data_IF_586577976070
#
_entry.id   IF_586577976070
#
_cell.length_a   1.000
_cell.length_b   1.000
_cell.length_c   1.000
_cell.angle_alpha   90.00
_cell.angle_beta   90.00
_cell.angle_gamma   90.00
#
_symmetry.space_group_name_H-M   'P 1'
#
loop_
_entity.id
_entity.type
_entity.pdbx_description
1 polymer ?
#
# COMPACT_ATOMS: atom_id res chain seq x y z
N UNK A 1 26.02 -13.58 30.63
CA UNK A 1 26.50 -14.85 31.03
C UNK A 1 27.30 -15.52 29.12
N UNK A 2 26.75 -15.49 28.32
CA UNK A 2 27.19 -15.57 26.65
C UNK A 2 28.48 -15.05 26.32
N UNK A 3 28.88 -14.01 26.89
CA UNK A 3 29.98 -12.92 26.63
C UNK A 3 31.28 -13.32 27.45
N UNK A 4 30.85 -13.91 28.40
CA UNK A 4 32.15 -14.57 29.30
C UNK A 4 32.49 -16.24 28.96
N UNK A 5 31.11 -17.32 28.55
CA UNK A 5 31.47 -18.27 27.56
C UNK A 5 32.40 -17.74 26.31
N UNK A 6 32.04 -16.72 25.67
CA UNK A 6 32.95 -16.41 24.57
C UNK A 6 34.29 -16.38 24.87
N UNK A 7 34.75 -15.36 26.03
CA UNK A 7 36.07 -15.22 26.45
C UNK A 7 36.85 -16.64 26.80
N UNK A 8 36.08 -16.85 27.76
CA UNK A 8 36.96 -18.56 28.22
C UNK A 8 36.99 -19.23 26.54
N UNK A 9 36.29 -20.02 25.39
CA UNK A 9 36.73 -20.42 24.93
C UNK A 9 37.80 -19.79 23.72
N UNK A 10 37.93 -18.36 23.85
CA UNK A 10 38.73 -17.71 23.44
C UNK A 10 40.12 -17.75 23.90
N UNK A 11 40.28 -18.16 25.55
CA UNK A 11 41.48 -18.13 26.08
C UNK A 11 41.94 -19.75 26.08
N UNK A 12 40.90 -20.74 26.26
CA UNK A 12 41.38 -22.26 25.82
C UNK A 12 41.86 -22.42 24.25
N UNK A 13 41.35 -21.76 23.51
CA UNK A 13 41.76 -21.79 21.90
C UNK A 13 43.36 -21.10 21.86
N UNK A 14 43.66 -20.38 23.00
CA UNK A 14 44.99 -19.49 22.89
C UNK A 14 45.78 -20.62 23.60
N UNK A 15 45.39 -21.09 25.09
CA UNK A 15 46.20 -21.85 25.75
C UNK A 15 46.81 -23.32 25.13
N UNK A 16 45.80 -23.59 24.03
CA UNK A 16 46.03 -24.75 23.27
C UNK A 16 46.67 -24.01 21.76
N UNK A 17 46.38 -22.97 21.69
CA UNK A 17 47.81 -22.60 20.37
C UNK A 17 49.06 -22.03 20.72
N UNK A 18 49.25 -22.11 22.19
CA UNK A 18 50.71 -21.94 22.91
C UNK A 18 50.85 -22.95 23.02
N UNK A 19 50.55 -23.87 22.90
CA UNK A 19 51.02 -25.50 23.92
C UNK A 19 51.11 -25.41 25.24
N UNK A 20 50.91 -24.61 25.89
CA UNK A 20 51.03 -24.84 27.52
C UNK A 20 49.53 -25.38 28.02
N UNK A 21 49.71 -26.77 27.64
CA UNK A 21 48.92 -27.91 28.30
C UNK A 21 50.01 -28.64 29.34
N UNK A 22 49.35 -27.76 30.72
CA UNK A 22 49.84 -28.24 32.31
C UNK A 22 50.15 -30.11 31.69
N UNK A 23 51.33 -30.22 31.82
CA UNK A 23 52.18 -32.09 32.21
C UNK A 23 53.85 -32.06 32.21
N UNK A 24 54.08 -30.83 31.17
CA UNK A 24 55.71 -31.03 30.98
C UNK A 24 56.62 -29.70 32.05
N UNK A 25 56.42 -29.39 33.30
CA UNK A 25 57.40 -28.30 33.38
C UNK A 25 59.34 -28.85 32.94
N UNK A 26 59.55 -28.48 32.31
CA UNK A 26 61.05 -29.30 31.81
C UNK A 26 61.71 -28.30 30.31
N UNK A 27 62.19 -27.67 30.98
CA UNK A 27 63.54 -27.15 30.53
C UNK A 27 63.31 -25.90 29.25
N UNK A 28 62.47 -25.45 28.68
CA UNK A 28 62.47 -24.77 27.67
C UNK A 28 61.40 -23.33 28.08
N UNK A 29 62.15 -22.48 29.03
CA UNK A 29 61.44 -20.82 29.27
C UNK A 29 62.18 -20.65 28.52
N UNK A 30 62.49 -20.81 27.43
CA UNK A 30 62.60 -19.59 26.21
C UNK A 30 61.45 -19.21 25.84
N UNK A 31 61.62 -17.34 26.46
CA UNK A 31 60.55 -16.80 25.55
C UNK A 31 60.26 -17.25 23.93
N UNK A 32 58.60 -17.12 24.34
CA UNK A 32 58.20 -17.62 22.66
C UNK A 32 58.57 -16.14 22.00
N UNK A 33 58.66 -15.86 22.07
CA UNK A 33 59.75 -14.50 21.37
C UNK A 33 60.95 -14.42 20.77
N UNK A 34 62.12 -15.01 21.94
CA UNK A 34 63.26 -15.41 21.60
C UNK A 34 63.36 -16.85 20.67
N UNK A 35 62.41 -17.64 20.79
CA UNK A 35 62.30 -18.70 19.90
C UNK A 35 61.79 -18.36 18.57
N UNK A 36 60.98 -17.38 18.17
CA UNK A 36 60.29 -16.97 17.18
C UNK A 36 61.69 -16.22 16.66
N UNK A 37 62.42 -14.89 17.22
CA UNK A 37 63.57 -14.16 16.93
C UNK A 37 64.36 -15.31 15.93
N UNK A 38 64.80 -16.31 17.33
CA UNK A 38 65.87 -17.15 16.18
C UNK A 38 64.92 -17.83 15.48
N UNK A 39 64.08 -18.57 15.48
CA UNK A 39 63.78 -19.35 14.25
C UNK A 39 63.63 -18.30 13.02
N UNK A 40 63.59 -16.78 13.14
CA UNK A 40 63.40 -16.32 12.16
C UNK A 40 64.80 -15.56 11.49
N UNK A 41 65.92 -15.62 12.60
CA UNK A 41 67.23 -15.22 12.28
C UNK A 41 67.59 -16.32 11.52
N UNK A 42 67.42 -17.84 11.88
CA UNK A 42 67.44 -19.12 10.87
C UNK A 42 67.02 -18.68 9.64
N UNK A 43 65.82 -18.66 9.64
CA UNK A 43 65.17 -18.58 8.30
C UNK A 43 65.89 -17.23 7.38
N UNK A 44 65.80 -16.24 8.08
CA UNK A 44 66.51 -14.97 7.49
C UNK A 44 68.36 -15.11 6.91
N UNK A 45 69.08 -15.90 7.84
CA UNK A 45 70.00 -16.38 7.29
C UNK A 45 70.38 -17.38 6.76
N UNK A 46 69.58 -18.31 6.37
CA UNK A 46 69.27 -19.53 5.24
C UNK A 46 68.48 -18.86 4.65
N UNK A 47 68.29 -17.97 4.12
CA UNK A 47 67.74 -17.00 2.76
C UNK A 47 68.51 -16.28 2.23
N UNK A 48 69.10 -15.50 3.28
CA UNK A 48 70.11 -14.93 3.16
C UNK A 48 71.38 -15.26 1.75
N UNK A 49 71.13 -16.50 1.20
CA UNK A 49 72.46 -16.76 0.00
C UNK A 49 71.38 -17.51 -0.82
N UNK A 50 70.05 -17.22 -1.02
CA UNK A 50 68.95 -17.49 -2.03
C UNK A 50 68.07 -16.56 -2.04
N UNK A 51 68.62 -16.18 -3.45
CA UNK A 51 68.04 -14.70 -3.64
C UNK A 51 66.69 -15.22 -4.33
N UNK A 52 66.31 -16.54 -5.15
CA UNK A 52 64.84 -17.08 -5.48
C UNK A 52 64.48 -17.43 -3.81
N UNK A 53 64.31 -17.97 -2.91
CA UNK A 53 63.33 -18.28 -2.21
C UNK A 53 63.17 -16.69 -1.18
N UNK A 54 63.73 -15.65 -0.99
CA UNK A 54 63.53 -14.26 -1.12
C UNK A 54 62.88 -13.42 -2.03
N UNK A 55 62.91 -13.93 -2.78
CA UNK A 55 61.50 -14.06 -4.10
C UNK A 55 60.56 -14.16 -3.80
N UNK A 56 60.80 -15.62 -3.65
CA UNK A 56 59.01 -15.99 -3.25
C UNK A 56 58.48 -15.66 -1.85
N UNK A 57 59.50 -15.49 -0.76
CA UNK A 57 59.07 -15.28 0.41
C UNK A 57 58.26 -14.09 0.28
N UNK A 58 58.65 -13.19 -0.47
CA UNK A 58 58.11 -11.66 -0.70
C UNK A 58 56.88 -12.12 -1.41
N UNK A 59 56.52 -12.80 -2.08
CA UNK A 59 55.18 -13.41 -3.14
C UNK A 59 54.77 -14.23 -2.21
N UNK A 60 54.73 -14.24 -0.92
CA UNK A 60 54.28 -15.15 0.07
C UNK A 60 52.63 -14.57 0.39
N UNK A 61 52.67 -13.37 0.70
CA UNK A 61 51.95 -12.58 0.59
C UNK A 61 50.53 -12.15 -0.60
N UNK A 62 51.16 -12.10 -1.50
CA UNK A 62 50.63 -12.07 -2.70
C UNK A 62 49.76 -13.53 -2.64
N UNK A 63 50.37 -14.62 -2.76
CA UNK A 63 49.68 -15.70 -3.08
C UNK A 63 48.80 -16.29 -1.82
N UNK A 64 49.08 -15.55 -0.54
CA UNK A 64 48.15 -15.66 0.55
C UNK A 64 46.83 -14.70 0.08
N UNK A 65 46.69 -13.68 -0.68
CA UNK A 65 45.55 -12.80 -1.03
C UNK A 65 44.99 -14.03 -2.31
N UNK A 66 45.92 -14.59 -3.00
CA UNK A 66 45.20 -15.63 -4.25
C UNK A 66 44.75 -16.75 -3.69
N UNK A 67 44.87 -17.01 -2.41
CA UNK A 67 44.52 -18.24 -1.93
C UNK A 67 43.10 -18.00 -0.81
N UNK A 68 42.97 -16.82 -0.92
CA UNK A 68 41.64 -15.85 -0.15
C UNK A 68 40.37 -16.60 -1.14
N UNK A 69 39.48 -17.13 -0.12
CA UNK A 69 38.20 -17.52 -1.03
C UNK A 69 37.36 -16.36 -1.73
N UNK A 70 37.49 -15.60 -0.95
CA UNK A 70 36.89 -13.81 -0.60
C UNK A 70 37.49 -13.12 -1.80
N UNK A 71 38.55 -13.21 -2.40
CA UNK A 71 39.31 -12.51 -3.64
C UNK A 71 38.88 -12.94 -4.85
N UNK A 72 38.64 -14.64 -5.05
CA UNK A 72 37.91 -14.85 -6.50
C UNK A 72 36.55 -14.55 -6.39
N UNK A 73 35.83 -14.34 -5.60
CA UNK A 73 33.82 -14.30 -5.07
C UNK A 73 34.11 -12.60 -5.77
N UNK A 74 35.01 -11.74 -5.56
CA UNK A 74 34.64 -10.38 -5.86
C UNK A 74 34.75 -10.18 -7.23
N UNK A 75 35.41 -10.94 -7.83
CA UNK A 75 35.44 -10.79 -9.70
C UNK A 75 34.49 -11.84 -9.84
N UNK A 76 34.14 -12.73 -9.28
CA UNK A 76 32.27 -13.18 -10.13
C UNK A 76 31.13 -12.39 -9.50
N UNK A 77 31.62 -11.55 -8.21
CA UNK A 77 30.51 -10.70 -7.79
C UNK A 77 30.13 -9.86 -8.61
N UNK A 78 30.87 -8.85 -9.25
CA UNK A 78 31.18 -8.29 -9.99
C UNK A 78 30.00 -8.59 -11.53
N UNK A 79 30.34 -9.44 -12.03
CA UNK A 79 29.54 -9.88 -13.21
C UNK A 79 28.13 -10.44 -12.84
N UNK A 80 28.20 -11.17 -11.72
CA UNK A 80 26.27 -11.00 -11.19
C UNK A 80 25.90 -10.11 -11.04
N UNK A 81 26.58 -9.08 -10.28
CA UNK A 81 25.87 -7.80 -9.88
C UNK A 81 25.15 -6.67 -10.77
N UNK A 82 26.20 -7.20 -12.33
CA UNK A 82 25.83 -6.52 -13.13
C UNK A 82 24.94 -7.24 -14.04
N UNK A 83 24.37 -8.60 -13.83
CA UNK A 83 23.43 -9.14 -14.63
C UNK A 83 22.11 -8.78 -13.59
N UNK A 84 22.38 -8.48 -12.15
CA UNK A 84 21.43 -8.30 -11.33
C UNK A 84 20.85 -6.71 -11.46
N UNK A 85 21.60 -6.25 -11.58
CA UNK A 85 21.34 -4.79 -12.37
C UNK A 85 20.33 -4.57 -13.28
N UNK A 86 20.94 -5.30 -14.36
CA UNK A 86 20.04 -5.60 -15.50
C UNK A 86 18.79 -6.21 -14.91
N UNK A 87 18.60 -6.64 -14.33
CA UNK A 87 17.15 -7.53 -13.71
C UNK A 87 16.35 -6.98 -13.32
N UNK A 88 16.75 -5.95 -12.32
CA UNK A 88 16.32 -5.02 -11.34
C UNK A 88 15.81 -3.52 -12.10
N UNK A 89 16.61 -3.26 -13.25
CA UNK A 89 16.77 -2.27 -13.58
C UNK A 89 15.01 -1.88 -14.16
N UNK A 90 14.56 -2.60 -14.48
CA UNK A 90 12.42 -2.54 -14.65
C UNK A 90 11.98 -2.29 -13.70
N UNK A 91 12.00 -2.81 -12.66
CA UNK A 91 11.25 -3.21 -10.68
C UNK A 91 11.68 -1.82 -10.21
N UNK A 92 13.00 -1.32 -10.76
CA UNK A 92 13.77 0.29 -10.17
C UNK A 92 13.01 0.87 -10.75
N UNK A 93 13.06 0.77 -12.01
CA UNK A 93 12.45 2.41 -12.73
C UNK A 93 10.64 2.40 -12.28
N UNK A 94 10.10 1.71 -12.99
CA UNK A 94 8.60 1.24 -11.81
C UNK A 94 8.96 2.01 -10.21
N UNK A 95 9.59 1.45 -9.80
CA UNK A 95 9.74 1.90 -8.69
C UNK A 95 10.05 3.42 -8.45
N UNK A 96 10.96 4.39 -9.28
CA UNK A 96 11.10 5.36 -9.16
C UNK A 96 10.12 5.99 -9.83
N UNK A 97 9.16 5.93 -11.05
CA UNK A 97 7.82 6.48 -11.30
C UNK A 97 6.40 6.74 -10.19
N UNK A 98 6.67 5.49 -9.36
CA UNK A 98 5.62 5.49 -8.28
C UNK A 98 6.18 6.18 -7.15
N UNK A 99 7.69 6.04 -7.17
CA UNK A 99 8.09 7.66 -5.90
C UNK A 99 7.96 9.00 -6.47
N UNK A 100 8.26 8.99 -8.07
CA UNK A 100 7.66 10.26 -8.65
C UNK A 100 6.54 11.30 -8.28
N UNK A 101 5.62 10.03 -8.74
CA UNK A 101 3.73 9.97 -8.19
C UNK A 101 3.58 10.17 -6.45
N UNK A 102 4.79 9.66 -5.59
CA UNK A 102 4.47 9.87 -4.04
C UNK A 102 5.04 11.74 -3.79
N UNK A 103 6.18 11.84 -4.60
CA UNK A 103 6.50 13.00 -4.29
C UNK A 103 5.46 14.42 -4.95
N UNK A 104 5.08 13.89 -6.10
CA UNK A 104 3.99 15.00 -6.23
C UNK A 104 2.89 15.34 -5.64
N UNK A 105 2.79 14.18 -4.68
CA UNK A 105 1.49 14.21 -3.59
C UNK A 105 1.87 14.62 -2.27
N UNK A 106 3.03 14.76 -2.18
CA UNK A 106 3.40 15.13 -1.15
C UNK A 106 2.88 17.24 -0.71
N UNK A 107 3.11 17.90 -1.47
CA UNK A 107 2.54 18.91 -1.07
C UNK A 107 1.35 19.06 -1.20
N UNK A 108 0.29 18.24 -1.38
CA UNK A 108 -1.39 17.60 -1.16
C UNK A 108 -1.57 17.07 0.80
N UNK A 109 -1.05 16.18 0.84
CA UNK A 109 -0.78 16.04 2.38
C UNK A 109 -0.38 17.22 3.13
N UNK A 110 0.53 17.81 3.09
CA UNK A 110 0.84 19.18 3.70
C UNK A 110 0.42 20.71 3.63
N UNK A 111 -0.71 19.83 2.50
CA UNK A 111 -1.83 20.85 2.34
C UNK A 111 -3.12 21.38 3.95
N UNK A 112 -2.57 22.44 4.08
CA UNK A 112 -3.70 22.95 5.07
C UNK A 112 -5.22 22.82 4.82
N UNK A 113 -5.36 22.13 4.12
CA UNK A 113 -6.72 22.51 3.57
C UNK A 113 -7.66 21.16 4.63
N UNK A 114 -6.33 19.97 4.38
CA UNK A 114 -7.18 18.89 5.13
C UNK A 114 -7.49 18.92 6.85
N UNK A 115 -6.11 20.41 7.49
CA UNK A 115 -6.48 20.82 8.97
C UNK A 115 -7.53 21.74 8.92
N UNK A 116 -7.35 21.98 8.15
CA UNK A 116 -8.07 22.90 8.33
C UNK A 116 -10.05 22.96 7.54
N UNK A 117 -10.15 21.14 7.80
CA UNK A 117 -11.56 20.93 7.60
C UNK A 117 -12.19 21.24 8.78
N UNK A 118 -13.23 22.47 8.94
CA UNK A 118 -13.73 22.45 9.93
C UNK A 118 -14.68 20.99 10.01
N UNK A 119 -15.17 20.65 11.18
CA UNK A 119 -15.84 19.39 12.09
C UNK A 119 -17.20 19.68 11.35
N UNK A 120 -17.68 19.79 10.01
CA UNK A 120 -18.88 20.01 9.52
C UNK A 120 -20.08 18.59 9.32
N UNK A 121 -19.31 17.14 10.18
CA UNK A 121 -20.04 16.66 9.88
C UNK A 121 -21.20 16.46 10.78
N UNK A 122 -21.67 16.76 11.81
CA UNK A 122 -22.90 17.90 12.72
C UNK A 122 -23.88 18.42 12.06
N UNK A 123 -23.11 19.40 10.48
CA UNK A 123 -24.36 20.28 9.82
C UNK A 123 -24.43 19.05 8.60
N UNK A 124 -23.70 18.02 8.11
CA UNK A 124 -23.97 17.50 7.19
C UNK A 124 -24.74 16.14 7.91
N UNK A 125 -25.20 15.96 9.18
CA UNK A 125 -25.67 14.94 9.52
C UNK A 125 -27.08 15.72 9.81
N UNK A 126 -27.31 17.19 10.18
CA UNK A 126 -28.42 17.42 10.30
C UNK A 126 -29.32 17.90 9.28
N UNK A 127 -28.61 18.27 8.01
CA UNK A 127 -28.88 18.46 6.66
C UNK A 127 -29.17 16.68 5.77
N UNK A 128 -29.13 15.65 6.63
CA UNK A 128 -29.02 14.51 5.94
C UNK A 128 -30.63 14.12 6.64
N UNK A 129 -31.10 14.43 7.93
CA UNK A 129 -31.95 14.93 9.04
C UNK A 129 -33.41 15.37 8.15
N UNK A 130 -32.85 16.68 8.08
CA UNK A 130 -34.00 16.97 7.07
C UNK A 130 -34.07 17.26 5.35
N UNK A 131 -33.54 16.49 4.88
CA UNK A 131 -33.66 15.80 3.71
C UNK A 131 -34.84 14.66 3.89
N UNK A 132 -34.17 13.50 4.80
CA UNK A 132 -35.37 12.71 5.03
C UNK A 132 -36.18 13.18 5.32
N UNK A 133 -36.72 14.06 5.92
CA UNK A 133 -38.07 14.72 6.46
C UNK A 133 -38.86 15.11 5.17
N UNK A 134 -38.17 16.15 4.69
CA UNK A 134 -38.40 16.79 3.36
C UNK A 134 -38.68 15.62 1.87
N UNK A 135 -38.38 14.46 2.47
CA UNK A 135 -38.14 13.07 1.17
C UNK A 135 -39.94 12.79 1.80
N UNK A 136 -40.32 12.77 3.44
CA UNK A 136 -41.39 11.99 3.11
C UNK A 136 -42.79 12.94 3.73
N UNK A 137 -42.06 14.28 3.82
CA UNK A 137 -42.99 15.08 3.35
C UNK A 137 -43.78 15.75 1.76
N UNK A 138 -42.67 15.17 1.37
CA UNK A 138 -43.27 15.66 -0.32
C UNK A 138 -43.79 14.15 -0.79
N UNK A 139 -43.55 13.03 -0.67
CA UNK A 139 -44.45 11.96 -0.74
C UNK A 139 -45.62 11.77 -0.38
N UNK A 140 -46.17 12.49 0.88
CA UNK A 140 -47.41 12.49 1.55
C UNK A 140 -47.81 13.62 0.76
N UNK A 141 -47.42 14.92 0.37
CA UNK A 141 -47.85 15.82 -0.68
C UNK A 141 -48.57 15.38 -1.98
N UNK A 142 -47.17 14.76 -2.56
CA UNK A 142 -48.07 13.84 -3.66
C UNK A 142 -49.06 12.97 -3.50
N UNK A 143 -49.31 11.99 -2.71
CA UNK A 143 -50.28 11.29 -2.50
C UNK A 143 -51.31 11.92 -2.36
N UNK A 144 -51.13 12.99 -1.37
CA UNK A 144 -52.92 13.85 -1.40
C UNK A 144 -53.33 14.76 -2.60
N UNK A 145 -51.86 14.94 -3.36
CA UNK A 145 -52.42 15.58 -4.98
C UNK A 145 -52.82 14.83 -6.20
N UNK A 146 -52.49 13.45 -5.61
CA UNK A 146 -52.94 12.64 -6.58
C UNK A 146 -54.46 12.56 -5.99
N UNK A 147 -54.40 12.12 -4.99
CA UNK A 147 -56.24 11.61 -4.48
C UNK A 147 -57.22 13.01 -4.87
N UNK A 148 -56.38 14.18 -4.54
CA UNK A 148 -57.20 15.28 -4.84
C UNK A 148 -57.76 15.29 -6.79
N UNK A 149 -56.57 14.83 -7.51
CA UNK A 149 -56.74 15.00 -8.92
C UNK A 149 -58.05 14.09 -9.12
N UNK A 150 -57.87 12.61 -8.61
CA UNK A 150 -58.43 11.52 -8.67
C UNK A 150 -60.04 12.22 -8.34
N UNK A 151 -60.50 12.87 -7.18
CA UNK A 151 -62.05 13.11 -7.06
C UNK A 151 -62.30 14.17 -7.84
N UNK A 152 -61.06 15.18 -8.06
CA UNK A 152 -61.66 16.28 -9.22
C UNK A 152 -61.99 15.34 -10.41
N UNK A 153 -61.43 14.43 -10.99
CA UNK A 153 -61.64 13.96 -12.36
C UNK A 153 -63.10 13.14 -12.29
N UNK A 154 -63.41 12.05 -11.03
CA UNK A 154 -64.78 11.92 -10.61
C UNK A 154 -65.75 13.09 -10.51
N UNK A 155 -65.75 13.82 -10.11
CA UNK A 155 -66.77 15.17 -9.92
C UNK A 155 -66.98 16.00 -10.94
N UNK A 156 -65.93 15.61 -12.04
CA UNK A 156 -65.77 16.26 -13.54
C UNK A 156 -66.94 15.25 -14.18
N UNK A 157 -66.69 14.09 -14.30
CA UNK A 157 -67.52 12.73 -14.77
C UNK A 157 -68.78 12.87 -14.53
N UNK A 158 -69.13 12.89 -13.29
CA UNK A 158 -70.33 12.93 -12.83
C UNK A 158 -71.46 14.36 -13.25
N UNK A 159 -70.18 15.39 -13.27
CA UNK A 159 -70.66 16.59 -13.82
C UNK A 159 -71.23 16.26 -14.91
N UNK A 160 -70.62 16.11 -16.00
CA UNK A 160 -70.84 15.63 -17.52
C UNK A 160 -71.64 14.87 -17.39
N UNK A 161 -72.09 13.81 -16.72
CA UNK A 161 -73.10 12.86 -16.94
C UNK A 161 -74.17 13.74 -16.50
N UNK A 162 -74.60 14.17 -15.29
CA UNK A 162 -75.52 14.94 -15.11
C UNK A 162 -76.22 15.80 -16.08
N UNK A 163 -75.14 16.41 -16.53
CA UNK A 163 -75.65 17.37 -17.52
C UNK A 163 -76.31 16.97 -19.02
N UNK A 164 -75.57 15.83 -19.52
CA UNK A 164 -76.22 14.93 -20.57
C UNK A 164 -77.32 14.34 -20.33
N UNK A 165 -77.81 14.52 -18.84
CA UNK A 165 -78.79 13.72 -18.58
C UNK A 165 -79.97 14.67 -19.03
N UNK A 166 -79.46 16.02 -18.09
CA UNK A 166 -80.18 17.03 -18.44
C UNK A 166 -80.55 17.11 -19.62
N UNK A 167 -79.63 17.69 -20.56
CA UNK A 167 -79.84 17.84 -21.67
C UNK A 167 -80.81 16.31 -22.48
N UNK A 168 -80.72 15.49 -22.60
CA UNK A 168 -81.89 14.47 -22.44
C UNK A 168 -83.05 14.54 -22.82
N UNK A 169 -83.14 15.16 -20.90
CA UNK A 169 -84.44 15.36 -20.59
C UNK A 169 -85.20 16.49 -21.15
N UNK A 170 -84.10 17.54 -21.28
CA UNK A 170 -84.48 18.78 -22.34
C UNK A 170 -84.91 18.46 -23.44
N UNK A 171 -84.34 17.45 -24.63
CA UNK A 171 -85.26 17.03 -25.37
C UNK A 171 -85.91 16.55 -25.76
N UNK A 172 -86.21 15.31 -24.77
CA UNK A 172 -87.41 14.48 -24.65
C UNK A 172 -88.31 15.98 -24.40
N UNK A 173 -88.72 17.05 -23.44
CA UNK A 173 -89.55 17.93 -22.87
C UNK A 173 -89.77 18.49 -24.54
N UNK A 174 -88.63 19.08 -25.20
CA UNK A 174 -89.10 19.80 -26.65
C UNK A 174 -90.09 18.81 -27.62
N UNK A 175 -89.35 17.53 -28.15
CA UNK A 175 -90.28 16.53 -28.68
C UNK A 175 -91.82 16.42 -28.55
N UNK A 176 -91.82 16.58 -26.74
CA UNK A 176 -93.63 16.21 -26.56
C UNK A 176 -94.19 17.82 -26.81
N UNK A 177 -93.67 18.98 -26.51
CA UNK A 177 -94.20 20.14 -26.62
C UNK A 177 -94.34 20.45 -28.46
N UNK A 178 -93.35 20.00 -29.44
CA UNK A 178 -93.58 19.67 -30.89
C UNK A 178 -94.58 18.71 -31.41
N UNK A 179 -94.61 17.86 -31.06
CA UNK A 179 -95.79 16.93 -30.85
C UNK A 179 -97.21 17.32 -30.22
N UNK A 180 -97.10 17.98 -29.93
CA UNK A 180 -98.05 18.54 -28.80
C UNK A 180 -99.09 19.75 -29.69
N UNK A 181 -98.26 21.10 -30.08
CA UNK A 181 -98.33 21.57 -31.20
C UNK A 181 -98.94 21.20 -32.29
N UNK A 182 -98.19 20.01 -32.89
CA UNK A 182 -98.57 19.39 -34.23
C UNK A 182 -99.85 18.69 -34.06
N UNK A 183 -100.45 18.32 -33.07
CA UNK A 183 -101.72 17.86 -32.58
C UNK A 183 -102.56 19.18 -33.15
N UNK A 184 -102.41 19.72 -31.91
CA UNK A 184 -103.58 21.45 -31.92
C UNK A 184 -103.56 21.93 -33.19
N UNK A 185 -102.41 21.78 -34.16
CA UNK A 185 -102.62 22.09 -35.37
C UNK A 185 -103.86 21.48 -36.68
N UNK A 186 -103.64 20.27 -35.96
CA UNK A 186 -104.64 19.54 -36.93
C UNK A 186 -105.82 19.12 -36.52
N UNK A 187 -106.27 19.71 -35.38
CA UNK A 187 -107.83 19.45 -34.76
C UNK A 187 -108.49 20.93 -35.08
#
# INVERSE_FOLDING_TARGET
>A
MEALDLLEKRIDALSNALGINDEEQNTLNENLTDSIISANTLITSATSGREKVGEMMKRTKELENYLDPDYINDQQSIKIKEAYINTVANDLAANFETLQKIKLLEPTLSAEYFRSIPDVSEKIRDMNEQLSTSQQQNELIEESLLISMQKYSEIQNNLRDALQQLNDRLDKFEERVENAKKKAIRE
#
